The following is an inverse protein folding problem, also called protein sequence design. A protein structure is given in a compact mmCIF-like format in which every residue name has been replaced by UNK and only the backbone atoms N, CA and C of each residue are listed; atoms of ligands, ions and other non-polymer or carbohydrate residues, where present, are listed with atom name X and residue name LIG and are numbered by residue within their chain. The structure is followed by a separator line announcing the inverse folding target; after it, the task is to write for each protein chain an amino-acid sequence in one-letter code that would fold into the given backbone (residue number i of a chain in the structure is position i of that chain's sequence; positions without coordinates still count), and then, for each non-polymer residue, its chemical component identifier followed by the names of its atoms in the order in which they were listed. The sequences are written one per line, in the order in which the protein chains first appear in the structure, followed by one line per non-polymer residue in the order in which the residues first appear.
data_IF_446336297746
#
_entry.id   IF_446336297746
#
_cell.length_a   1.000
_cell.length_b   1.000
_cell.length_c   1.000
_cell.angle_alpha   90.00
_cell.angle_beta   90.00
_cell.angle_gamma   90.00
#
_symmetry.space_group_name_H-M   'P 1'
#
loop_
_entity.id
_entity.type
_entity.pdbx_description
1 polymer ?
#
# COMPACT_ATOMS: atom_id res chain seq x y z
N UNK A 1 -16.08 -12.50 1.62
CA UNK A 1 -15.75 -11.62 0.34
C UNK A 1 -13.97 -11.61 -0.09
N UNK A 2 -13.23 -11.91 -0.43
CA UNK A 2 -11.86 -12.01 -0.44
C UNK A 2 -11.31 -10.61 -0.88
N UNK A 3 -10.73 -10.18 0.23
CA UNK A 3 -9.91 -8.62 -0.26
C UNK A 3 -9.32 -8.42 -1.04
N UNK A 4 -9.67 -7.63 -1.95
CA UNK A 4 -9.09 -7.50 -3.29
C UNK A 4 -7.30 -6.72 -3.04
N UNK A 5 -7.58 -6.25 -2.13
CA UNK A 5 -5.66 -5.21 -2.24
C UNK A 5 -4.81 -6.78 -1.57
N UNK A 6 -5.70 -7.94 -1.37
CA UNK A 6 -4.47 -8.95 -0.69
C UNK A 6 -3.78 -9.01 -2.00
N UNK A 7 -2.19 -9.17 -1.81
CA UNK A 7 -1.42 -9.68 -3.22
C UNK A 7 -0.13 -8.48 -3.25
N UNK A 8 0.49 -8.91 -4.32
CA UNK A 8 1.54 -8.60 -4.66
C UNK A 8 1.12 -6.70 -5.42
N UNK A 9 1.92 -6.13 -5.60
CA UNK A 9 1.65 -4.41 -6.37
C UNK A 9 3.33 -4.49 -6.98
N UNK A 10 2.99 -4.11 -7.91
CA UNK A 10 4.13 -2.43 -8.96
C UNK A 10 3.91 -1.57 -8.44
N UNK A 11 4.44 -0.47 -7.26
CA UNK A 11 3.81 0.83 -6.87
C UNK A 11 4.97 1.64 -7.73
N UNK A 12 4.47 2.54 -8.31
CA UNK A 12 5.26 3.79 -8.54
C UNK A 12 4.98 5.16 -8.25
N UNK A 13 5.92 5.75 -7.52
CA UNK A 13 5.79 7.36 -7.14
C UNK A 13 5.39 8.59 -8.11
N UNK A 14 4.51 8.72 -8.47
CA UNK A 14 4.38 9.84 -9.01
C UNK A 14 4.74 11.40 -8.60
N UNK A 15 6.27 11.27 -9.02
CA UNK A 15 7.18 12.63 -7.63
C UNK A 15 8.30 12.40 -7.81
N UNK A 16 9.14 11.68 -8.09
CA UNK A 16 10.03 11.89 -7.80
C UNK A 16 11.10 10.54 -8.48
N UNK A 17 12.03 10.14 -8.17
CA UNK A 17 13.08 9.35 -8.86
C UNK A 17 13.09 7.72 -7.96
N UNK A 18 11.76 7.28 -7.25
CA UNK A 18 12.13 6.43 -6.99
C UNK A 18 11.54 5.54 -8.14
N UNK A 19 12.39 4.33 -8.19
CA UNK A 19 12.07 3.22 -8.57
C UNK A 19 11.00 2.15 -9.03
N UNK A 20 9.80 1.88 -9.69
CA UNK A 20 8.61 0.74 -9.14
C UNK A 20 9.47 -0.09 -8.11
N UNK A 21 8.54 0.11 -6.71
CA UNK A 21 8.49 -0.67 -5.87
C UNK A 21 7.84 -2.15 -5.64
N UNK A 22 7.62 -3.08 -5.28
CA UNK A 22 7.10 -3.97 -4.77
C UNK A 22 6.15 -3.44 -3.49
N UNK A 23 4.50 -3.98 -3.46
CA UNK A 23 4.01 -3.85 -2.00
C UNK A 23 3.57 -5.28 -2.09
N UNK A 24 3.65 -6.17 -0.56
CA UNK A 24 2.82 -6.80 -0.61
C UNK A 24 2.16 -6.64 0.36
N UNK A 25 0.53 -6.60 0.39
CA UNK A 25 -0.21 -6.28 1.12
C UNK A 25 -1.31 -8.12 1.41
N UNK A 26 -1.11 -8.49 3.24
CA UNK A 26 -0.94 -9.88 3.61
C UNK A 26 -2.12 -9.80 4.83
N UNK A 27 -2.98 -10.56 5.19
CA UNK A 27 -3.91 -10.48 5.94
C UNK A 27 -3.35 -11.25 7.07
N UNK A 28 -3.36 -11.05 8.18
CA UNK A 28 -2.70 -12.14 9.60
C UNK A 28 -3.95 -12.21 10.31
N UNK A 29 -4.56 -12.96 10.70
CA UNK A 29 -6.00 -12.87 12.08
C UNK A 29 -6.78 -11.84 11.35
N UNK A 30 -6.96 -11.33 10.58
CA UNK A 30 -8.17 -10.38 10.26
C UNK A 30 -7.59 -8.94 10.40
N UNK A 31 -6.09 -8.94 10.40
CA UNK A 31 -5.10 -7.45 10.44
C UNK A 31 -4.70 -7.90 9.38
N UNK A 32 -4.41 -6.70 8.64
CA UNK A 32 -3.96 -6.01 7.27
C UNK A 32 -2.62 -5.51 7.72
N UNK A 33 -1.35 -6.43 6.53
CA UNK A 33 -0.06 -5.96 6.65
C UNK A 33 0.36 -5.59 5.53
N UNK A 34 1.16 -4.10 5.47
CA UNK A 34 1.19 -4.04 3.98
C UNK A 34 2.95 -3.97 4.46
N UNK A 35 3.95 -4.48 3.14
CA UNK A 35 5.31 -4.61 3.53
C UNK A 35 6.17 -4.00 2.61
N UNK A 36 6.99 -3.41 2.00
CA UNK A 36 7.84 -3.00 1.52
C UNK A 36 8.92 -3.62 1.30
N UNK A 37 9.68 -4.64 0.63
CA UNK A 37 10.77 -5.19 0.06
C UNK A 37 12.31 -4.52 0.22
N UNK A 38 12.26 -3.35 -0.62
CA UNK A 38 13.43 -2.36 -0.38
C UNK A 38 13.31 -1.74 0.77
N UNK A 39 12.70 -1.68 1.73
CA UNK A 39 12.97 -0.76 2.81
C UNK A 39 12.81 -1.80 4.29
N UNK A 40 14.06 -2.49 4.86
CA UNK A 40 14.15 -3.46 5.40
C UNK A 40 13.43 -2.90 6.85
N UNK A 41 12.42 -1.71 7.34
CA UNK A 41 11.81 -1.45 8.45
C UNK A 41 10.75 -1.20 7.78
N UNK A 42 10.32 -0.86 6.34
CA UNK A 42 9.30 -0.32 6.35
C UNK A 42 7.86 -0.86 6.41
N UNK A 43 7.06 -0.47 6.90
CA UNK A 43 5.46 -1.22 7.47
C UNK A 43 4.59 -0.16 7.68
N UNK A 44 3.08 -0.78 7.07
CA UNK A 44 1.93 0.20 7.32
C UNK A 44 1.58 -0.91 8.37
N UNK A 45 0.87 0.00 9.69
CA UNK A 45 0.37 -0.05 10.70
C UNK A 45 -1.03 0.50 10.47
N UNK A 46 -1.96 0.12 11.25
CA UNK A 46 -3.02 0.37 11.82
C UNK A 46 -3.97 0.36 10.06
N UNK A 47 -3.95 -0.90 9.65
CA UNK A 47 -4.47 -0.91 8.44
C UNK A 47 -6.01 -0.54 8.71
N UNK A 48 -7.12 0.38 7.70
CA UNK A 48 -8.49 0.26 7.99
C UNK A 48 -8.87 -0.21 6.37
N UNK A 49 -9.76 -0.66 5.98
CA UNK A 49 -11.13 -0.90 5.05
C UNK A 49 -11.64 0.20 5.00
N UNK A 50 -11.85 0.81 4.18
CA UNK A 50 -12.92 1.56 3.71
C UNK A 50 -13.86 1.20 3.47
N UNK A 51 -15.44 1.30 3.37
CA UNK A 51 -16.84 1.55 2.75
C UNK A 51 -16.97 0.91 1.52
N UNK A 52 -17.31 -0.12 1.37
CA UNK A 52 -17.26 -0.73 0.24
C UNK A 52 -16.13 -1.34 -0.55
N UNK A 53 -14.79 -1.87 0.60
CA UNK A 53 -13.34 -2.36 -0.01
C UNK A 53 -12.74 -1.66 -0.83
N UNK A 54 -13.34 -0.76 -1.54
CA UNK A 54 -12.24 0.17 -2.33
C UNK A 54 -11.03 1.23 -1.71
N UNK A 55 -11.26 1.26 -0.71
CA UNK A 55 -10.28 2.01 -0.13
C UNK A 55 -9.46 0.89 1.31
N UNK A 56 -8.09 1.56 1.17
CA UNK A 56 -7.19 0.91 2.45
C UNK A 56 -6.46 2.39 3.24
N UNK A 57 -6.49 2.57 4.63
CA UNK A 57 -5.85 3.60 4.89
C UNK A 57 -5.43 3.47 6.02
N UNK A 58 -4.19 3.61 6.31
CA UNK A 58 -3.08 3.69 7.76
C UNK A 58 -2.37 4.11 7.96
N UNK A 59 -1.38 4.34 8.80
CA UNK A 59 0.00 4.91 8.85
C UNK A 59 1.19 4.15 8.53
N UNK A 60 1.79 4.65 7.57
CA UNK A 60 3.47 3.98 7.01
C UNK A 60 4.10 4.42 8.53
N UNK A 61 5.05 3.79 8.81
CA UNK A 61 6.27 3.83 9.35
C UNK A 61 7.77 3.49 8.72
N UNK A 62 8.67 4.23 7.77
CA UNK A 62 9.80 3.99 7.19
C UNK A 62 10.98 4.61 8.22
N UNK A 63 11.56 4.04 8.09
CA UNK A 63 13.01 4.25 8.63
C UNK A 63 12.96 5.22 9.68
N UNK A 64 14.36 6.49 9.61
CA UNK A 64 14.30 7.64 10.36
C UNK A 64 13.33 8.81 10.31
N UNK A 65 12.28 8.21 9.07
CA UNK A 65 11.22 9.51 8.94
C UNK A 65 10.30 8.97 9.97
N UNK A 66 9.43 10.18 11.04
CA UNK A 66 8.13 9.60 11.61
C UNK A 66 7.13 9.11 10.71
N UNK A 67 5.91 8.26 11.33
CA UNK A 67 5.13 7.75 10.89
C UNK A 67 4.46 8.28 9.93
N UNK A 68 4.44 8.69 8.64
CA UNK A 68 2.82 9.31 7.95
C UNK A 68 1.87 8.60 7.39
N UNK A 69 0.62 9.52 7.21
CA UNK A 69 -0.50 8.56 6.98
C UNK A 69 -0.23 8.16 5.53
N UNK A 70 -1.17 7.31 5.00
CA UNK A 70 -1.55 6.59 3.82
C UNK A 70 -2.48 6.53 3.54
N UNK A 71 -2.88 6.72 2.40
CA UNK A 71 -4.36 5.98 2.00
C UNK A 71 -3.83 4.91 0.29
N UNK A 72 -4.24 4.23 -0.40
CA UNK A 72 -4.80 3.70 -1.49
C UNK A 72 -6.08 3.58 -1.49
N UNK A 73 -6.68 3.16 -2.62
CA UNK A 73 -8.19 3.12 -3.50
C UNK A 73 -7.57 2.51 -4.50
N UNK A 74 -8.67 1.35 -4.51
CA UNK A 74 -9.02 0.46 -5.78
C UNK A 74 -9.51 1.37 -7.26
N UNK A 75 -8.45 1.38 -7.82
CA UNK A 75 -9.64 2.13 -9.75
C UNK A 75 -10.16 1.25 -9.99
N UNK A 76 -9.49 -0.45 -10.12
CA UNK A 76 -10.16 -1.66 -10.54
C UNK A 76 -9.75 -2.96 -9.82
N UNK A 77 -9.88 -4.19 -10.02
CA UNK A 77 -9.41 -5.15 -9.91
C UNK A 77 -7.52 -4.97 -9.64
N UNK A 78 -7.06 -4.82 -10.70
CA UNK A 78 -5.82 -4.73 -10.60
C UNK A 78 -5.06 -3.55 -10.54
N UNK A 79 -5.53 -2.67 -10.32
CA UNK A 79 -4.82 -1.14 -10.78
C UNK A 79 -5.24 -0.43 -8.89
N UNK A 80 -4.70 0.31 -8.35
CA UNK A 80 -4.40 1.02 -6.80
C UNK A 80 -4.12 2.22 -7.03
N UNK A 81 -3.90 3.32 -6.42
CA UNK A 81 -3.79 4.71 -6.61
C UNK A 81 -3.99 5.32 -4.99
N UNK A 82 -2.90 6.12 -4.56
CA UNK A 82 -3.24 6.53 -3.18
C UNK A 82 -1.93 7.60 -2.77
N UNK A 83 -2.00 8.33 -2.16
CA UNK A 83 -1.32 9.51 -1.33
C UNK A 83 -0.38 8.87 -0.09
N UNK A 84 0.37 8.77 -0.06
CA UNK A 84 1.58 8.57 0.93
C UNK A 84 2.94 9.95 1.31
N UNK A 85 2.66 10.40 2.48
CA UNK A 85 3.28 11.72 3.11
C UNK A 85 3.68 12.92 2.07
N UNK A 86 2.37 12.80 1.67
CA UNK A 86 2.06 14.07 0.45
C UNK A 86 2.41 13.47 -1.34
N UNK A 87 2.49 12.43 -1.30
CA UNK A 87 3.48 12.22 -2.66
C UNK A 87 2.20 10.94 -2.84
N UNK A 88 1.89 11.53 -4.31
CA UNK A 88 0.89 10.26 -4.88
C UNK A 88 1.63 9.18 -5.60
N UNK A 89 0.98 7.89 -5.39
CA UNK A 89 1.16 6.36 -5.52
C UNK A 89 0.50 5.83 -6.57
N UNK A 90 0.43 5.40 -7.61
CA UNK A 90 0.03 4.48 -8.56
C UNK A 90 0.28 3.29 -8.83
N UNK A 91 -0.08 1.48 -8.50
CA UNK A 91 0.18 0.58 -8.86
C UNK A 91 -0.45 -0.30 -9.87
N UNK A 92 -0.09 -1.43 -10.11
CA UNK A 92 -0.85 -2.50 -10.85
C UNK A 92 -0.57 -3.74 -10.20
N UNK A 93 -1.70 -4.56 -9.58
CA UNK A 93 -1.28 -6.48 -9.74
C UNK A 93 0.10 -6.49 -10.26
N UNK A 94 0.84 -7.33 -9.41
CA UNK A 94 1.81 -7.86 -10.02
C UNK A 94 1.39 -9.40 -10.08
N UNK A 95 0.80 -9.95 -11.75
CA UNK A 95 0.60 -11.13 -12.08
C UNK A 95 1.89 -12.35 -11.72
N UNK A 96 1.16 -13.02 -10.85
CA UNK A 96 1.60 -14.50 -10.08
C UNK A 96 2.17 -15.37 -11.52
#
# INVERSE_FOLDING_TARGET
MSNKFLGTWNMAWTGGYRAAELVHITENSGNLTLTYPGYENGYGSNLTLGNGNRSLTGTWHQDNAGPGPFTFVLQGDDIIAGVWSGGVWNGTRKDS
#
